data_IF_744589574759
#
_entry.id   IF_744589574759
#
_cell.length_a   1.000
_cell.length_b   1.000
_cell.length_c   1.000
_cell.angle_alpha   90.00
_cell.angle_beta   90.00
_cell.angle_gamma   90.00
#
_symmetry.space_group_name_H-M   'P 1'
#
loop_
_entity.id
_entity.type
_entity.pdbx_description
1 polymer ?
#
# COMPACT_ATOMS: atom_id res chain seq x y z
N UNK A 1 9.41 -19.48 12.41
CA UNK A 1 8.56 -20.66 12.09
C UNK A 1 8.00 -20.44 10.62
N UNK A 2 8.57 -20.48 9.65
CA UNK A 2 7.86 -20.50 8.62
C UNK A 2 6.10 -21.43 8.10
N UNK A 3 5.61 -20.55 8.10
CA UNK A 3 3.83 -20.98 7.73
C UNK A 3 4.16 -21.69 6.88
N UNK A 4 4.41 -23.53 6.78
CA UNK A 4 4.33 -24.54 5.36
C UNK A 4 2.72 -24.10 5.10
N UNK A 5 1.83 -23.61 4.09
CA UNK A 5 0.54 -24.18 3.95
C UNK A 5 0.55 -25.63 3.32
N UNK A 6 0.05 -26.72 3.66
CA UNK A 6 0.12 -27.82 3.20
C UNK A 6 -1.12 -28.34 2.15
N UNK A 7 -2.21 -27.61 1.45
CA UNK A 7 -2.89 -27.20 0.33
C UNK A 7 -2.10 -28.07 -1.03
N UNK A 8 -2.73 -29.63 -1.16
CA UNK A 8 -2.31 -29.97 -2.03
C UNK A 8 -3.81 -28.80 -3.67
N UNK A 9 -3.02 -28.56 -4.18
CA UNK A 9 -3.76 -27.97 -5.34
C UNK A 9 -4.34 -28.81 -6.47
N UNK A 10 -5.52 -29.38 -6.93
CA UNK A 10 -6.31 -30.04 -7.24
C UNK A 10 -5.68 -28.87 -8.58
N UNK A 11 -5.56 -29.46 -10.44
CA UNK A 11 -5.58 -28.88 -11.21
C UNK A 11 -6.72 -28.24 -12.35
N UNK A 12 -7.64 -27.55 -10.78
CA UNK A 12 -7.73 -25.83 -11.36
C UNK A 12 -6.78 -25.32 -10.96
N UNK A 13 -7.06 -23.92 -11.57
CA UNK A 13 -6.34 -22.92 -10.83
C UNK A 13 -7.19 -21.95 -9.39
N UNK A 14 -6.80 -22.67 -8.35
CA UNK A 14 -7.03 -22.42 -7.24
C UNK A 14 -6.70 -21.43 -6.50
N UNK A 15 -7.78 -20.03 -6.09
CA UNK A 15 -7.25 -18.93 -5.56
C UNK A 15 -6.75 -19.39 -4.12
N UNK A 16 -5.45 -19.20 -4.00
CA UNK A 16 -5.07 -19.10 -2.30
C UNK A 16 -4.88 -18.55 -1.65
N UNK A 17 -5.64 -18.62 -0.43
CA UNK A 17 -6.60 -17.05 0.19
C UNK A 17 -5.97 -17.83 1.99
N UNK A 18 -4.75 -16.92 2.92
CA UNK A 18 -4.52 -16.74 3.98
C UNK A 18 -5.37 -16.27 4.93
N UNK A 19 -6.08 -16.66 6.14
CA UNK A 19 -6.49 -16.19 7.31
C UNK A 19 -5.42 -15.17 7.66
N UNK A 20 -5.66 -13.86 8.47
CA UNK A 20 -4.84 -13.29 8.94
C UNK A 20 -5.08 -12.62 9.94
N UNK A 21 -4.86 -13.14 11.37
CA UNK A 21 -5.31 -12.40 12.97
C UNK A 21 -4.61 -11.41 12.91
N UNK A 22 -5.54 -10.14 12.74
CA UNK A 22 -4.61 -8.69 12.78
C UNK A 22 -4.98 -8.07 14.07
N UNK A 23 -3.66 -7.38 14.17
CA UNK A 23 -3.78 -5.98 15.24
C UNK A 23 -5.10 -4.72 14.98
N UNK A 24 -5.76 -4.73 15.84
CA UNK A 24 -6.64 -3.22 15.64
C UNK A 24 -5.96 -1.92 15.43
N UNK A 25 -5.96 -1.05 14.88
CA UNK A 25 -5.32 0.19 14.92
C UNK A 25 -6.55 0.96 15.96
N UNK A 26 -5.37 1.60 16.63
CA UNK A 26 -6.29 2.92 18.22
C UNK A 26 -7.17 3.27 16.97
N UNK A 27 -7.04 3.80 16.06
CA UNK A 27 -7.77 4.62 15.14
C UNK A 27 -9.22 3.81 14.19
N UNK A 28 -8.83 2.64 14.41
CA UNK A 28 -9.55 1.51 13.38
C UNK A 28 -9.72 1.43 11.97
N UNK A 29 -8.37 1.85 11.65
CA UNK A 29 -8.47 1.83 9.86
C UNK A 29 -8.94 0.68 9.18
N UNK A 30 -8.40 -0.43 9.50
CA UNK A 30 -8.81 -1.51 8.83
C UNK A 30 -10.23 -1.11 9.02
N UNK A 31 -11.35 -0.78 9.79
CA UNK A 31 -12.72 -1.15 9.50
C UNK A 31 -13.15 -0.94 7.97
N UNK A 32 -12.30 -0.10 7.60
CA UNK A 32 -13.12 0.12 5.89
C UNK A 32 -12.48 -0.24 4.71
N UNK A 33 -11.61 -1.27 5.85
CA UNK A 33 -11.63 -2.68 4.25
C UNK A 33 -12.07 -3.21 3.88
N UNK A 34 -12.66 -3.11 2.90
CA UNK A 34 -12.91 -3.83 1.82
C UNK A 34 -12.65 -4.50 0.54
N UNK A 35 -13.36 -5.12 -0.02
CA UNK A 35 -13.18 -6.44 -1.12
C UNK A 35 -11.98 -5.61 -2.03
N UNK A 36 -10.80 -6.56 -2.33
CA UNK A 36 -9.97 -5.86 -3.03
C UNK A 36 -9.13 -4.86 -2.63
N UNK A 37 -8.99 -4.67 -1.48
CA UNK A 37 -7.73 -4.06 -0.94
C UNK A 37 -6.56 -4.47 -1.01
N UNK A 38 -5.50 -3.63 -1.29
CA UNK A 38 -4.47 -4.31 -1.46
C UNK A 38 -3.48 -4.06 0.17
N UNK A 39 -3.41 -5.30 0.59
CA UNK A 39 -2.66 -5.27 2.48
C UNK A 39 -1.43 -5.19 2.18
N UNK A 40 -1.05 -4.48 3.09
CA UNK A 40 0.58 -4.41 3.22
C UNK A 40 0.52 -4.86 4.73
N UNK A 41 1.41 -5.82 5.17
CA UNK A 41 1.87 -6.39 6.53
C UNK A 41 3.23 -6.37 7.04
N UNK A 42 3.13 -5.72 8.23
CA UNK A 42 4.40 -5.56 9.17
C UNK A 42 5.37 -6.35 9.40
N UNK A 43 6.46 -6.76 8.71
CA UNK A 43 7.37 -7.46 9.16
C UNK A 43 7.87 -8.09 10.40
N UNK A 44 7.39 -7.87 11.56
CA UNK A 44 7.74 -7.59 12.91
C UNK A 44 8.25 -9.02 12.97
N UNK A 45 9.79 -8.86 13.23
CA UNK A 45 10.48 -10.32 13.77
C UNK A 45 10.29 -10.72 14.90
N UNK A 46 10.14 -9.21 15.85
CA UNK A 46 10.22 -9.41 17.08
C UNK A 46 9.46 -9.88 18.20
N UNK A 47 8.35 -9.87 17.88
CA UNK A 47 6.91 -9.78 19.33
C UNK A 47 6.75 -11.70 19.23
N UNK A 48 6.04 -11.45 20.80
CA UNK A 48 5.75 -12.46 21.15
C UNK A 48 3.84 -12.48 20.93
N UNK A 49 3.61 -11.59 19.99
CA UNK A 49 1.65 -11.50 19.50
C UNK A 49 2.15 -12.14 18.38
N UNK A 50 1.18 -12.87 18.28
CA UNK A 50 0.65 -13.69 16.79
C UNK A 50 0.09 -12.67 15.83
N UNK A 51 -0.27 -11.66 16.62
CA UNK A 51 -0.87 -10.38 15.92
C UNK A 51 -0.18 -9.68 14.72
N UNK A 52 -0.83 -9.50 13.45
CA UNK A 52 -0.10 -8.43 12.71
C UNK A 52 -0.61 -7.85 12.30
N UNK A 53 -0.10 -6.40 12.04
CA UNK A 53 -0.28 -5.78 11.83
C UNK A 53 -0.42 -5.01 10.48
N UNK A 54 -1.39 -4.55 9.69
CA UNK A 54 -1.30 -4.34 8.41
C UNK A 54 -2.08 -3.21 7.76
N UNK A 55 -1.95 -2.52 6.73
CA UNK A 55 -2.23 -1.50 6.17
C UNK A 55 -2.86 -1.43 4.83
N UNK A 56 -3.90 -0.69 4.36
CA UNK A 56 -4.61 -0.77 3.00
C UNK A 56 -3.46 0.48 2.27
N UNK A 57 -3.71 0.44 1.13
CA UNK A 57 -3.35 1.77 0.51
C UNK A 57 -3.28 2.89 0.68
N UNK A 58 -4.55 3.36 0.86
CA UNK A 58 -4.94 4.71 1.71
C UNK A 58 -4.42 4.70 3.17
N UNK A 59 -4.11 4.15 3.96
CA UNK A 59 -4.23 3.81 5.64
C UNK A 59 -1.83 3.89 5.43
N UNK A 60 -1.55 3.44 4.36
CA UNK A 60 -0.09 3.52 4.09
C UNK A 60 0.18 4.86 3.79
N UNK A 61 -0.68 5.43 2.70
CA UNK A 61 -0.23 6.88 2.44
C UNK A 61 -0.16 7.58 3.18
N UNK A 62 -1.16 7.48 4.62
CA UNK A 62 -1.51 8.31 5.37
C UNK A 62 -0.18 8.45 6.37
N UNK A 63 -0.22 6.87 6.82
CA UNK A 63 1.29 6.43 8.12
C UNK A 63 2.30 7.42 7.59
N UNK A 64 2.60 7.27 6.18
CA UNK A 64 3.89 7.41 5.91
C UNK A 64 4.10 8.72 5.55
N UNK A 65 2.55 9.65 5.76
CA UNK A 65 3.12 11.21 5.62
C UNK A 65 2.56 11.66 6.75
N UNK A 66 2.11 10.82 7.61
CA UNK A 66 2.24 11.08 9.17
C UNK A 66 3.92 11.46 9.70
N UNK A 67 4.57 10.58 9.51
CA UNK A 67 5.96 10.34 10.27
C UNK A 67 6.74 12.00 10.26
N UNK A 68 5.80 12.92 9.84
CA UNK A 68 6.46 14.20 9.87
C UNK A 68 6.11 15.30 11.45
N UNK A 69 4.59 14.81 11.59
CA UNK A 69 4.14 15.87 12.18
C UNK A 69 4.44 15.92 14.13
N UNK A 70 6.00 15.52 14.24
CA UNK A 70 6.73 16.00 15.79
C UNK A 70 5.94 15.39 16.98
N UNK A 71 5.38 14.92 16.64
CA UNK A 71 4.50 14.05 17.61
C UNK A 71 5.56 12.80 18.48
N UNK A 72 5.99 12.75 19.50
CA UNK A 72 7.04 12.05 19.99
C UNK A 72 6.38 10.37 20.45
N UNK A 73 4.82 10.85 20.27
CA UNK A 73 4.30 9.58 21.29
C UNK A 73 3.53 8.62 19.95
N UNK A 74 3.56 9.14 18.63
CA UNK A 74 3.13 7.87 18.32
C UNK A 74 4.40 7.62 17.18
N UNK A 75 4.91 6.16 17.03
CA UNK A 75 5.43 5.43 16.27
C UNK A 75 6.19 5.74 15.31
N UNK A 76 7.09 6.43 14.76
CA UNK A 76 7.06 6.56 13.18
C UNK A 76 7.10 5.15 12.44
N UNK A 77 6.35 4.90 11.53
CA UNK A 77 6.26 3.72 10.60
C UNK A 77 7.09 3.92 9.98
N UNK A 78 8.05 2.67 9.94
CA UNK A 78 9.10 2.92 8.69
C UNK A 78 8.69 2.02 7.58
N UNK A 79 9.17 2.47 6.16
CA UNK A 79 8.62 1.92 5.26
C UNK A 79 8.88 0.46 4.82
N UNK A 80 10.14 -0.07 5.49
CA UNK A 80 10.99 -1.22 4.84
C UNK A 80 10.42 -2.32 5.76
N UNK A 81 9.94 -1.98 7.02
CA UNK A 81 8.92 -2.90 7.97
C UNK A 81 7.79 -3.25 7.17
N UNK A 82 6.98 -2.83 5.83
CA UNK A 82 6.00 -3.45 5.36
C UNK A 82 6.13 -3.57 4.01
N UNK A 83 5.30 -5.22 4.09
CA UNK A 83 5.82 -5.64 2.20
C UNK A 83 3.98 -6.45 2.18
N UNK A 84 4.02 -6.36 0.88
CA UNK A 84 2.71 -6.57 0.16
C UNK A 84 2.51 -8.31 1.02
N UNK A 85 1.13 -8.36 1.23
CA UNK A 85 0.77 -9.44 1.76
C UNK A 85 0.00 -10.56 0.68
N UNK A 86 -1.21 -9.37 0.03
CA UNK A 86 -2.17 -10.21 -0.50
C UNK A 86 -3.09 -9.16 -1.08
N UNK A 87 -4.71 -9.95 -1.19
CA UNK A 87 -5.43 -8.71 -1.42
C UNK A 87 -6.68 -8.89 -0.71
N UNK A 88 -7.53 -8.07 0.08
CA UNK A 88 -8.59 -8.47 1.12
C UNK A 88 -9.46 -9.16 0.61
N UNK A 89 -9.58 -10.12 0.85
CA UNK A 89 -11.37 -10.69 0.17
C UNK A 89 -12.91 -10.52 1.06
N UNK A 90 -12.20 -10.67 2.30
CA UNK A 90 -13.43 -10.63 3.41
C UNK A 90 -12.75 -10.92 4.89
N UNK A 91 -14.19 -10.14 5.68
CA UNK A 91 -13.94 -10.37 7.15
C UNK A 91 -14.29 -11.73 7.80
N UNK A 92 -13.09 -12.49 8.00
CA UNK A 92 -14.08 -14.07 8.62
C UNK A 92 -14.44 -13.63 10.18
N UNK A 93 -13.99 -12.70 10.71
CA UNK A 93 -14.45 -12.63 12.11
C UNK A 93 -15.78 -11.55 12.26
N UNK A 94 -16.16 -11.17 11.39
CA UNK A 94 -17.48 -10.36 10.87
C UNK A 94 -18.61 -11.05 11.16
N UNK A 95 -19.16 -10.92 12.60
CA UNK A 95 -21.26 -11.40 12.36
C UNK A 95 -21.50 -10.49 12.21
N UNK A 96 -22.98 -10.86 11.74
CA UNK A 96 -23.88 -9.93 11.55
C UNK A 96 -25.22 -10.04 12.83
N UNK A 97 -25.51 -9.14 13.21
CA UNK A 97 -26.45 -9.29 14.11
C UNK A 97 -27.52 -9.62 13.64
N UNK A 98 -28.95 -10.31 14.36
CA UNK A 98 -30.14 -9.92 14.09
C UNK A 98 -30.68 -9.40 13.03
N UNK A 99 -29.98 -7.92 12.96
CA UNK A 99 -31.30 -7.13 11.93
C UNK A 99 -29.66 -6.88 11.09
N UNK A 100 -28.84 -7.74 10.68
CA UNK A 100 -28.13 -8.06 9.28
C UNK A 100 -26.49 -6.53 9.77
N UNK A 101 -26.93 -6.20 10.70
CA UNK A 101 -25.67 -5.17 10.62
C UNK A 101 -24.52 -5.81 11.55
N UNK A 102 -23.49 -4.99 10.89
CA UNK A 102 -21.98 -6.00 11.17
C UNK A 102 -21.57 -5.44 12.82
N UNK A 103 -21.70 -6.38 13.43
CA UNK A 103 -20.93 -6.69 15.28
C UNK A 103 -19.49 -6.87 14.42
N UNK A 104 -18.69 -6.07 15.10
CA UNK A 104 -17.60 -6.83 15.56
C UNK A 104 -17.35 -7.44 16.85
N UNK A 105 -17.00 -8.71 17.10
CA UNK A 105 -17.13 -9.27 17.53
C UNK A 105 -15.58 -9.83 18.63
N UNK A 106 -14.98 -8.41 18.22
CA UNK A 106 -13.79 -8.50 19.53
C UNK A 106 -13.01 -7.06 19.06
N UNK A 107 -12.33 -6.57 19.85
CA UNK A 107 -12.11 -5.27 19.73
C UNK A 107 -10.64 -4.94 19.93
N UNK A 108 -10.10 -6.13 20.08
CA UNK A 108 -8.52 -6.66 20.27
C UNK A 108 -8.25 -7.34 19.40
N UNK A 109 -8.37 -7.94 18.86
CA UNK A 109 -8.09 -8.97 17.26
C UNK A 109 -9.24 -9.11 16.13
N UNK A 110 -8.79 -9.28 15.37
CA UNK A 110 -10.04 -8.89 13.84
C UNK A 110 -9.12 -10.35 12.80
N UNK A 111 -10.24 -11.34 12.34
CA UNK A 111 -9.43 -12.57 11.69
C UNK A 111 -10.10 -11.52 10.03
N UNK A 112 -8.86 -11.89 9.43
CA UNK A 112 -9.10 -11.18 7.91
C UNK A 112 -9.00 -12.39 6.67
N UNK A 113 -9.79 -12.32 5.86
CA UNK A 113 -9.38 -13.67 4.49
C UNK A 113 -8.15 -12.75 3.43
N UNK A 114 -7.04 -12.80 3.32
CA UNK A 114 -6.49 -12.53 2.19
C UNK A 114 -6.01 -13.33 0.50
N UNK A 115 -6.52 -12.94 0.02
CA UNK A 115 -5.32 -14.07 -1.45
C UNK A 115 -4.21 -13.59 -1.48
N UNK A 116 -3.57 -14.51 -1.39
CA UNK A 116 -2.36 -14.54 -1.61
C UNK A 116 -1.43 -15.02 -2.77
N UNK A 117 -2.53 -15.87 -3.48
CA UNK A 117 -2.02 -16.27 -5.09
C UNK A 117 -3.21 -16.90 -5.73
N UNK A 118 -2.76 -17.45 -7.00
CA UNK A 118 -4.25 -16.75 -7.57
C UNK A 118 -5.11 -16.14 -8.50
N UNK A 119 -5.95 -16.01 -8.66
CA UNK A 119 -6.86 -15.27 -9.20
C UNK A 119 -7.62 -13.75 -7.97
N UNK A 120 -7.45 -12.70 -7.65
CA UNK A 120 -8.06 -11.50 -6.86
C UNK A 120 -8.60 -10.53 -8.32
N UNK A 121 -9.63 -10.38 -7.61
CA UNK A 121 -10.26 -9.04 -8.09
C UNK A 121 -9.74 -7.46 -7.07
N UNK A 122 -8.90 -6.67 -7.56
CA UNK A 122 -8.50 -5.55 -7.34
C UNK A 122 -9.29 -4.20 -7.63
N UNK A 123 -9.14 -3.60 -6.89
CA UNK A 123 -9.70 -1.99 -7.47
C UNK A 123 -9.05 -1.41 -8.48
N UNK A 124 -9.19 -0.81 -9.00
CA UNK A 124 -8.00 0.09 -10.90
C UNK A 124 -7.35 1.22 -10.23
N UNK A 125 -6.37 1.13 -9.43
CA UNK A 125 -5.74 2.15 -9.26
C UNK A 125 -5.14 2.84 -10.50
N UNK A 126 -5.06 2.13 -11.91
CA UNK A 126 -3.81 2.16 -12.89
C UNK A 126 -4.92 3.42 -13.82
N UNK A 127 -5.70 3.63 -13.80
CA UNK A 127 -6.27 4.43 -14.79
C UNK A 127 -6.40 4.35 -16.03
N UNK A 128 -5.64 3.39 -16.51
CA UNK A 128 -6.07 3.33 -18.03
C UNK A 128 -7.11 1.69 -18.20
N UNK A 129 -8.04 1.92 -18.97
CA UNK A 129 -8.31 0.34 -19.76
C UNK A 129 -7.15 -0.72 -19.99
N UNK A 130 -7.07 -1.01 -18.94
CA UNK A 130 -5.42 -2.16 -18.90
C UNK A 130 -6.03 -3.03 -19.29
N UNK A 131 -4.96 -3.98 -20.18
CA UNK A 131 -5.19 -5.49 -21.00
C UNK A 131 -4.47 -6.24 -20.12
N UNK A 132 -5.16 -7.55 -20.88
CA UNK A 132 -4.97 -8.78 -20.37
C UNK A 132 -3.21 -8.81 -20.40
N UNK A 133 -2.40 -9.41 -19.76
CA UNK A 133 -1.21 -9.71 -19.60
C UNK A 133 0.01 -8.08 -18.70
N UNK A 134 -0.65 -7.07 -18.84
CA UNK A 134 -0.10 -6.15 -18.23
C UNK A 134 0.26 -6.03 -16.77
N UNK A 135 1.40 -6.06 -16.35
CA UNK A 135 2.19 -6.32 -14.97
C UNK A 135 1.73 -4.85 -13.79
N UNK A 136 1.18 -5.17 -13.05
CA UNK A 136 0.48 -4.48 -12.38
C UNK A 136 1.24 -3.99 -10.81
N UNK A 137 1.61 -2.96 -10.66
CA UNK A 137 2.93 -2.97 -9.37
C UNK A 137 2.51 -1.59 -8.64
N UNK A 138 3.18 -1.30 -7.76
CA UNK A 138 2.41 -0.57 -6.55
C UNK A 138 4.26 0.10 -6.25
N UNK A 139 5.10 1.82 -6.87
CA UNK A 139 5.97 1.83 -6.05
C UNK A 139 6.00 2.82 -5.03
N UNK A 140 6.98 2.90 -4.02
CA UNK A 140 7.20 3.56 -3.35
C UNK A 140 7.40 4.90 -3.81
N UNK A 141 7.52 6.62 -3.62
CA UNK A 141 8.13 7.62 -3.92
C UNK A 141 7.93 8.36 -3.44
N UNK A 142 8.86 9.86 -3.36
CA UNK A 142 8.89 11.33 -3.16
C UNK A 142 7.74 11.44 -4.31
N UNK A 143 6.57 12.26 -3.46
CA UNK A 143 5.57 12.96 -4.35
C UNK A 143 5.27 14.25 -3.86
N UNK A 144 5.36 15.43 -4.20
CA UNK A 144 4.25 16.55 -3.66
C UNK A 144 2.98 16.34 -3.60
N UNK A 145 2.65 16.09 -2.66
CA UNK A 145 1.24 15.88 -2.30
C UNK A 145 0.38 17.28 -1.63
N UNK A 146 -0.64 17.46 -2.22
CA UNK A 146 -1.56 18.45 -2.47
C UNK A 146 -2.70 18.63 -0.69
N UNK A 147 -3.06 17.21 -0.06
CA UNK A 147 -3.93 16.51 0.19
C UNK A 147 -3.73 15.57 0.70
N UNK A 148 -3.98 15.30 2.35
CA UNK A 148 -3.78 13.75 2.74
C UNK A 148 -5.06 13.34 3.65
N UNK A 149 -5.73 12.60 3.64
CA UNK A 149 -7.00 12.26 4.70
C UNK A 149 -6.81 11.41 5.48
N UNK A 150 -6.95 11.46 6.89
CA UNK A 150 -6.75 10.28 7.46
C UNK A 150 -8.03 9.19 6.90
N UNK A 151 -7.70 8.08 7.38
CA UNK A 151 -8.51 6.60 7.19
C UNK A 151 -9.84 7.28 8.15
N UNK A 152 -10.85 6.85 7.72
CA UNK A 152 -12.44 7.01 8.33
C UNK A 152 -12.28 8.89 9.13
N UNK A 153 -11.88 9.34 8.84
CA UNK A 153 -11.65 10.85 8.92
C UNK A 153 -11.97 12.06 7.63
N UNK A 154 -12.26 13.26 8.03
CA UNK A 154 -12.37 14.59 7.09
C UNK A 154 -10.90 14.33 6.66
N UNK A 155 -10.57 14.85 5.60
CA UNK A 155 -9.20 15.22 4.90
C UNK A 155 -8.52 16.47 5.25
N UNK A 156 -7.55 16.83 5.38
CA UNK A 156 -6.69 17.90 6.23
C UNK A 156 -5.56 18.35 4.98
N UNK A 157 -6.10 19.65 4.70
CA UNK A 157 -5.25 20.41 3.66
C UNK A 157 -3.22 20.53 4.06
N UNK A 158 -2.79 19.69 2.89
CA UNK A 158 -1.71 19.93 3.59
C UNK A 158 -0.44 20.91 2.77
N UNK A 159 0.59 21.99 3.25
CA UNK A 159 1.42 22.43 2.55
C UNK A 159 1.72 21.56 1.70
N UNK A 160 2.05 21.62 -0.14
CA UNK A 160 2.73 20.88 -0.62
C UNK A 160 4.39 20.67 -0.54
N UNK A 161 4.45 19.70 -0.03
CA UNK A 161 5.84 19.15 0.58
C UNK A 161 6.10 17.87 0.08
N UNK A 162 7.18 17.12 -0.25
CA UNK A 162 7.24 16.26 -0.39
C UNK A 162 7.28 15.43 0.51
N UNK A 163 5.96 14.44 0.14
CA UNK A 163 6.04 12.88 1.42
C UNK A 163 6.40 11.24 0.50
N UNK A 164 6.45 10.19 1.33
CA UNK A 164 6.38 9.41 0.95
C UNK A 164 4.93 9.08 0.78
N UNK A 165 4.55 8.56 -0.58
CA UNK A 165 3.45 8.01 -1.29
C UNK A 165 3.74 6.63 -2.27
N UNK A 166 2.61 5.58 -1.51
CA UNK A 166 2.25 4.48 -2.95
C UNK A 166 1.85 5.13 -4.43
N UNK A 167 2.37 4.80 -5.15
CA UNK A 167 1.95 5.29 -6.86
C UNK A 167 1.52 3.77 -7.99
N UNK A 168 0.62 4.02 -8.29
CA UNK A 168 0.45 2.45 -9.31
C UNK A 168 1.50 2.83 -10.47
N UNK A 169 1.88 1.63 -10.54
CA UNK A 169 3.01 1.35 -11.77
C UNK A 169 2.72 0.29 -12.91
N UNK A 170 1.86 0.56 -14.47
CA UNK A 170 2.29 -0.65 -15.40
C UNK A 170 3.50 -0.84 -16.12
N UNK A 171 3.53 -2.08 -16.03
CA UNK A 171 4.75 -2.68 -17.15
C UNK A 171 6.55 -1.65 -16.42
N UNK A 172 6.20 -1.24 -15.03
CA UNK A 172 7.17 -0.50 -14.94
C UNK A 172 7.25 1.20 -15.07
N UNK A 173 5.87 1.19 -15.57
CA UNK A 173 5.99 2.83 -15.80
C UNK A 173 4.93 3.52 -15.13
N UNK A 174 5.21 4.74 -15.15
CA UNK A 174 3.93 5.43 -14.83
C UNK A 174 2.38 5.33 -15.30
N UNK A 175 1.54 5.00 -14.80
CA UNK A 175 0.35 5.38 -15.59
C UNK A 175 -0.18 7.12 -16.53
N UNK A 176 -0.69 6.36 -17.90
CA UNK A 176 -0.80 8.05 -18.83
C UNK A 176 0.42 8.21 -19.72
N UNK A 177 1.37 7.19 -19.03
CA UNK A 177 2.57 7.58 -20.09
C UNK A 177 3.33 6.16 -20.39
N UNK A 178 4.29 6.03 -20.51
CA UNK A 178 6.15 5.44 -21.14
C UNK A 178 7.38 5.87 -20.22
N UNK A 179 6.72 6.38 -19.53
CA UNK A 179 7.90 6.74 -18.40
C UNK A 179 8.15 6.28 -17.79
N UNK A 180 9.02 5.29 -17.37
CA UNK A 180 9.69 4.27 -16.36
C UNK A 180 10.49 5.48 -15.24
N UNK A 181 9.64 5.74 -14.06
CA UNK A 181 10.36 6.26 -12.77
C UNK A 181 11.77 6.01 -12.52
N UNK A 182 12.63 6.76 -12.22
CA UNK A 182 13.90 6.36 -11.99
C UNK A 182 14.41 5.92 -10.65
N UNK A 183 14.97 4.46 -10.50
CA UNK A 183 15.51 3.73 -8.92
C UNK A 183 16.49 4.90 -8.65
N UNK A 184 16.03 5.27 -6.98
CA UNK A 184 16.90 6.44 -6.36
C UNK A 184 17.93 5.70 -6.22
N UNK A 185 18.57 4.55 -6.57
CA UNK A 185 19.84 4.00 -6.00
C UNK A 185 21.04 4.66 -6.91
N UNK A 186 21.13 5.37 -7.85
CA UNK A 186 21.88 5.94 -8.59
C UNK A 186 21.91 7.95 -8.63
N UNK A 187 21.25 8.22 -7.76
CA UNK A 187 21.19 9.74 -7.83
C UNK A 187 22.98 10.29 -7.19
N UNK A 188 23.78 10.51 -7.22
CA UNK A 188 24.77 11.11 -6.88
C UNK A 188 24.37 12.37 -5.80
N UNK A 189 24.42 12.49 -4.30
CA UNK A 189 24.91 13.42 -3.76
C UNK A 189 25.25 14.76 -4.28
N UNK A 190 24.55 15.68 -4.54
CA UNK A 190 25.05 17.10 -4.72
C UNK A 190 26.21 17.32 -3.61
N UNK A 191 27.58 17.51 -4.33
CA UNK A 191 28.95 17.81 -3.30
C UNK A 191 30.19 16.30 -3.57
N UNK A 192 30.06 15.54 -4.72
CA UNK A 192 31.22 14.57 -4.67
C UNK A 192 31.44 13.50 -3.83
N UNK A 193 30.27 13.51 -3.00
CA UNK A 193 30.39 11.79 -2.40
C UNK A 193 29.71 11.14 -2.98
N UNK A 194 30.72 9.97 -2.97
CA UNK A 194 30.37 8.79 -3.76
C UNK A 194 29.29 7.94 -3.61
N UNK A 195 29.16 8.25 -2.00
CA UNK A 195 27.41 7.87 -1.42
C UNK A 195 26.15 7.92 -2.39
N UNK A 196 25.36 6.75 -2.51
CA UNK A 196 24.35 7.16 -2.98
C UNK A 196 23.39 7.21 -1.75
N UNK A 197 22.10 7.72 -2.30
CA UNK A 197 20.99 8.49 -1.22
C UNK A 197 20.80 7.71 -0.74
N UNK A 198 20.58 6.07 -0.62
CA UNK A 198 20.21 5.12 0.46
C UNK A 198 21.33 4.66 1.41
N UNK A 199 22.74 4.83 1.16
CA UNK A 199 23.62 4.57 1.72
C UNK A 199 23.25 5.93 2.56
N UNK A 200 23.39 6.70 2.47
CA UNK A 200 23.37 8.08 3.42
C UNK A 200 21.99 8.03 4.44
N UNK A 201 21.14 7.92 3.90
CA UNK A 201 19.68 7.08 4.72
C UNK A 201 19.62 6.32 5.56
N UNK A 202 20.43 5.03 5.25
CA UNK A 202 20.78 4.09 6.27
C UNK A 202 22.24 4.45 7.15
N UNK A 203 23.07 5.30 7.01
CA UNK A 203 23.69 5.63 7.58
C UNK A 203 23.33 6.65 8.67
N UNK A 204 22.42 7.30 8.86
CA UNK A 204 22.27 8.62 9.12
C UNK A 204 20.53 8.17 10.06
N UNK A 205 20.32 7.37 10.65
CA UNK A 205 19.30 6.58 11.04
C UNK A 205 18.03 6.79 10.51
N UNK A 206 17.91 7.12 9.51
CA UNK A 206 16.56 6.44 8.29
C UNK A 206 15.40 7.91 8.14
N UNK A 207 16.34 9.34 8.86
CA UNK A 207 15.23 10.70 8.45
C UNK A 207 15.70 11.27 7.03
N UNK A 208 14.96 10.25 6.22
CA UNK A 208 14.45 10.53 4.92
C UNK A 208 13.81 11.70 5.24
N UNK A 209 13.13 11.95 6.06
CA UNK A 209 12.15 13.35 5.40
C UNK A 209 13.00 14.65 5.88
N UNK A 210 13.54 14.33 6.91
CA UNK A 210 14.67 15.72 7.57
C UNK A 210 16.27 15.69 6.26
N UNK A 211 16.16 14.54 5.52
CA UNK A 211 17.37 14.78 4.24
C UNK A 211 16.08 15.86 2.98
N UNK A 212 14.96 15.72 3.34
CA UNK A 212 13.49 16.11 2.02
C UNK A 212 14.63 18.00 2.32
N UNK A 213 14.29 18.13 3.68
CA UNK A 213 14.57 19.82 3.76
C UNK A 213 16.00 20.42 3.24
N UNK A 214 16.29 19.54 3.03
CA UNK A 214 18.33 19.71 2.14
C UNK A 214 17.50 20.54 0.62
N UNK A 215 17.54 21.73 -0.08
CA UNK A 215 16.89 21.21 -1.44
C UNK A 215 17.28 20.64 -2.92
N UNK A 216 18.73 20.51 -2.32
CA UNK A 216 19.40 19.68 -3.29
C UNK A 216 19.08 17.65 -3.21
N UNK A 217 19.19 17.49 -2.07
CA UNK A 217 18.48 16.06 -1.92
C UNK A 217 16.84 15.56 -2.26
N UNK A 218 16.39 17.05 -1.77
CA UNK A 218 14.90 16.80 -2.25
C UNK A 218 14.96 16.90 -3.68
N UNK A 219 15.20 17.70 -4.39
CA UNK A 219 15.14 17.90 -6.01
C UNK A 219 15.35 15.97 -6.77
N UNK A 220 16.91 15.61 -5.98
CA UNK A 220 17.34 14.75 -6.29
C UNK A 220 16.67 13.18 -6.03
N UNK A 221 15.73 13.20 -5.14
CA UNK A 221 14.29 12.28 -4.70
C UNK A 221 13.17 12.05 -5.58
N UNK A 222 12.94 13.36 -5.73
CA UNK A 222 11.43 13.52 -5.93
C UNK A 222 10.93 12.71 -7.06
N UNK A 223 10.08 12.14 -7.67
CA UNK A 223 9.52 10.93 -8.60
C UNK A 223 10.02 10.03 -8.82
N UNK A 224 11.61 9.43 -7.68
CA UNK A 224 12.40 8.52 -8.06
C UNK A 224 11.82 7.13 -6.71
N UNK A 225 11.72 5.94 -7.30
CA UNK A 225 11.16 4.37 -7.23
C UNK A 225 12.02 4.32 -5.66
N UNK A 226 11.74 4.05 -4.13
CA UNK A 226 12.58 3.57 -3.38
C UNK A 226 11.86 2.20 -3.26
N UNK A 227 10.99 1.99 -3.35
CA UNK A 227 10.52 0.58 -3.16
C UNK A 227 9.62 0.20 -4.35
N UNK A 228 9.43 -0.97 -4.62
CA UNK A 228 8.69 -1.65 -5.54
C UNK A 228 7.78 -2.80 -5.03
N UNK A 229 6.43 -2.93 -5.16
CA UNK A 229 6.06 -4.13 -5.23
C UNK A 229 5.20 -4.81 -6.44
N UNK A 230 5.51 -5.98 -6.88
CA UNK A 230 4.84 -6.69 -7.83
C UNK A 230 3.33 -7.45 -6.86
N UNK A 231 2.71 -6.53 -8.04
CA UNK A 231 0.82 -7.28 -7.17
C UNK A 231 0.54 -8.34 -8.02
N UNK A 232 0.32 -8.50 -9.35
CA UNK A 232 0.52 -9.46 -10.01
C UNK A 232 0.36 -8.84 -11.79
N UNK A 233 -0.95 -10.03 -12.42
CA UNK A 233 -0.80 -9.49 -13.97
C UNK A 233 -2.13 -9.60 -14.31
N UNK A 234 -2.30 -8.94 -15.52
CA UNK A 234 -4.05 -8.75 -15.67
C UNK A 234 -4.38 -9.53 -15.93
N UNK A 235 -5.39 -10.55 -15.65
CA UNK A 235 -6.13 -11.39 -16.31
C UNK A 235 -7.38 -11.09 -17.02
N UNK A 236 -8.67 -10.52 -16.32
CA UNK A 236 -9.27 -9.54 -17.03
C UNK A 236 -9.56 -7.91 -16.58
N UNK A 237 -9.51 -7.26 -17.86
CA UNK A 237 -9.54 -5.71 -17.52
C UNK A 237 -11.05 -5.42 -17.19
N UNK A 238 -10.76 -4.47 -16.24
CA UNK A 238 -12.37 -3.51 -16.34
C UNK A 238 -13.11 -2.72 -17.78
N UNK A 239 -14.29 -3.01 -17.67
CA UNK A 239 -14.60 -2.62 -19.27
C UNK A 239 -14.69 -0.85 -19.62
N UNK A 240 -14.77 -0.14 -18.29
CA UNK A 240 -14.63 1.17 -17.79
C UNK A 240 -13.23 1.72 -17.50
N UNK A 241 -12.64 2.73 -17.71
CA UNK A 241 -11.42 3.38 -16.98
C UNK A 241 -11.87 4.11 -15.92
N UNK A 242 -11.66 3.92 -15.10
CA UNK A 242 -11.62 5.48 -13.47
C UNK A 242 -11.51 6.75 -14.37
N UNK A 243 -11.57 7.46 -13.71
CA UNK A 243 -11.37 8.88 -13.82
C UNK A 243 -10.13 9.23 -12.74
N UNK A 244 -9.24 10.26 -13.26
CA UNK A 244 -7.87 10.48 -12.19
C UNK A 244 -8.33 10.90 -11.08
N UNK A 245 -9.60 12.00 -11.11
CA UNK A 245 -10.39 12.44 -9.55
C UNK A 245 -10.53 11.22 -8.52
N UNK A 246 -11.18 10.20 -9.22
CA UNK A 246 -11.96 9.07 -8.66
C UNK A 246 -10.66 8.21 -7.97
N UNK A 247 -9.20 7.89 -8.66
CA UNK A 247 -8.16 7.33 -8.36
C UNK A 247 -7.61 8.02 -7.05
N UNK A 248 -7.23 9.63 -7.19
CA UNK A 248 -6.67 10.27 -6.46
C UNK A 248 -7.71 10.00 -4.64
N UNK A 249 -8.53 10.14 -4.92
CA UNK A 249 -9.53 10.16 -4.00
C UNK A 249 -9.45 8.55 -3.65
N UNK A 250 -9.73 7.68 -4.01
CA UNK A 250 -9.48 5.74 -3.85
C UNK A 250 -7.99 5.91 -3.33
N UNK A 251 -7.17 6.35 -3.50
CA UNK A 251 -5.90 6.25 -2.95
C UNK A 251 -5.47 6.90 -1.74
N UNK A 252 -6.56 7.96 -1.15
CA UNK A 252 -6.80 8.71 0.06
C UNK A 252 -7.93 8.24 0.98
N UNK A 253 -8.32 7.65 0.41
CA UNK A 253 -10.05 7.06 0.90
C UNK A 253 -10.19 5.66 0.87
N UNK A 254 -10.28 4.67 2.02
CA UNK A 254 -10.76 3.58 1.51
C UNK A 254 -12.22 3.20 1.29
N UNK A 255 -12.86 3.91 1.58
CA UNK A 255 -14.41 3.96 0.80
C UNK A 255 -14.64 4.33 -0.36
N UNK A 256 -13.83 5.58 -0.76
CA UNK A 256 -13.54 5.60 -2.40
C UNK A 256 -13.50 4.86 -3.25
N UNK A 257 -12.57 4.03 -3.00
CA UNK A 257 -12.08 2.29 -3.69
C UNK A 257 -13.39 1.76 -4.33
N UNK A 258 -14.78 1.64 -3.61
CA UNK A 258 -15.53 1.22 -4.05
C UNK A 258 -16.57 2.08 -5.33
N UNK A 259 -15.88 3.00 -6.07
CA UNK A 259 -16.41 3.70 -6.68
C UNK A 259 -15.94 3.67 -7.89
N UNK A 260 -14.44 2.31 -7.54
CA UNK A 260 -13.53 2.19 -8.69
C UNK A 260 -13.66 0.58 -9.42
N UNK A 261 -13.54 0.67 -10.76
CA UNK A 261 -14.46 -0.82 -11.33
C UNK A 261 -13.10 -1.49 -10.81
N UNK A 262 -13.48 -3.03 -11.05
CA UNK A 262 -12.89 -3.73 -10.28
C UNK A 262 -12.31 -4.26 -11.78
N UNK A 263 -11.00 -4.88 -11.40
CA UNK A 263 -10.03 -5.78 -12.54
C UNK A 263 -9.05 -7.32 -11.76
N UNK A 264 -9.45 -8.61 -12.41
CA UNK A 264 -9.17 -9.36 -11.88
C UNK A 264 -7.76 -9.45 -12.44
N UNK A 265 -6.75 -9.79 -11.53
CA UNK A 265 -5.41 -9.93 -11.63
C UNK A 265 -5.15 -11.46 -11.42
N UNK A 266 -3.97 -12.16 -11.69
CA UNK A 266 -3.48 -12.97 -11.30
C UNK A 266 -1.69 -12.93 -10.63
N UNK A 267 -2.39 -12.99 -9.75
CA UNK A 267 -1.09 -13.06 -8.18
C UNK A 267 0.18 -14.23 -8.66
N UNK A 268 1.07 -14.27 -8.52
CA UNK A 268 2.30 -15.72 -8.97
C UNK A 268 3.14 -14.91 -7.53
#
# INVERSE_FOLDING_TARGET
MQSRSTVKYLETNPTGSIPLMIRPWQDLYEKDYAPGCLIFCKQDKSGRSPLITCADVPTMNYLLAQGHNGDPTEKKVMFDDYEFFGVFRNDAGKQVDHMGFPMYTNVKQRLIQCDVYGRAKVANFWGRKLRTGDSLEIALIFKNIAQIKKPNRAGIAMPRTPRLQLVPLINGCTPGTNVKPPDLDYAPLPGGNKKNVLSYMKDNGGFIEQMLNVPAIRAACLDRVLKKWRIGVVSQSAFEPPSDTNITLAMHSSQQRTHLPQVEILMI
#
